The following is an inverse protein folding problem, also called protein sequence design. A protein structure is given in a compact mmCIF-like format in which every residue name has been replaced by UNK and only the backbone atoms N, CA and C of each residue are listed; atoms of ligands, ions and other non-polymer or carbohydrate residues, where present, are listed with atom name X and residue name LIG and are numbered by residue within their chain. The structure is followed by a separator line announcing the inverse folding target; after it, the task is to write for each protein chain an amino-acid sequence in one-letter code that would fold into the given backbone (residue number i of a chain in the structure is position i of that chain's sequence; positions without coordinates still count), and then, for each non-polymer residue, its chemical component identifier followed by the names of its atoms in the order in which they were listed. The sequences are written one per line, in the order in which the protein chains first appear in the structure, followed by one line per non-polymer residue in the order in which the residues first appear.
data_IF_632803357644
#
_entry.id   IF_632803357644
#
_cell.length_a   1.000
_cell.length_b   1.000
_cell.length_c   1.000
_cell.angle_alpha   90.00
_cell.angle_beta   90.00
_cell.angle_gamma   90.00
#
_symmetry.space_group_name_H-M   'P 1'
#
loop_
_entity.id
_entity.type
_entity.pdbx_description
1 polymer ?
#
# COMPACT_ATOMS: atom_id res chain seq x y z
N UNK A 1 -1.36 -9.86 -26.60
CA UNK A 1 -1.72 -8.55 -26.02
C UNK A 1 -2.51 -7.68 -27.40
N UNK A 2 -1.98 -7.79 -29.09
CA UNK A 2 -2.42 -7.17 -29.82
C UNK A 2 -3.54 -7.81 -30.36
N UNK A 3 -3.92 -9.25 -30.17
CA UNK A 3 -4.97 -9.76 -31.02
C UNK A 3 -5.77 -9.48 -30.39
N UNK A 4 -5.93 -9.16 -28.60
CA UNK A 4 -6.87 -9.09 -28.09
C UNK A 4 -7.67 -7.63 -28.32
N UNK A 5 -6.87 -6.81 -28.99
CA UNK A 5 -7.83 -5.46 -28.90
C UNK A 5 -7.66 -5.47 -30.81
N UNK A 6 -7.87 -6.26 -31.76
CA UNK A 6 -8.29 -6.50 -33.11
C UNK A 6 -6.96 -6.33 -33.64
N UNK A 7 -5.94 -6.22 -33.01
CA UNK A 7 -4.65 -6.01 -34.03
C UNK A 7 -3.86 -6.88 -34.37
N UNK A 8 -4.59 -7.96 -35.03
CA UNK A 8 -4.49 -8.86 -35.43
C UNK A 8 -2.80 -8.99 -36.16
N UNK A 9 -2.85 -8.40 -37.22
CA UNK A 9 -1.55 -7.88 -38.48
C UNK A 9 -0.14 -8.04 -37.34
N UNK A 10 -0.27 -7.12 -36.37
CA UNK A 10 0.93 -7.20 -35.56
C UNK A 10 1.47 -8.39 -34.69
N UNK A 11 0.42 -8.72 -33.89
CA UNK A 11 0.25 -9.94 -32.92
C UNK A 11 1.25 -11.50 -33.76
N UNK A 12 1.32 -11.44 -34.99
CA UNK A 12 1.89 -12.82 -35.31
C UNK A 12 3.36 -13.27 -34.83
N UNK A 13 4.18 -12.47 -34.21
CA UNK A 13 5.09 -12.93 -33.90
C UNK A 13 5.15 -12.59 -32.90
N UNK A 14 5.84 -13.42 -31.68
CA UNK A 14 6.65 -12.75 -30.45
C UNK A 14 7.74 -11.27 -30.24
N UNK A 15 7.12 -10.72 -29.62
CA UNK A 15 7.60 -9.40 -29.97
C UNK A 15 9.25 -8.87 -29.60
N UNK A 16 9.68 -10.47 -29.13
CA UNK A 16 10.82 -9.74 -28.81
C UNK A 16 11.49 -8.83 -27.35
N UNK A 17 10.91 -8.33 -27.19
CA UNK A 17 11.24 -7.27 -26.15
C UNK A 17 10.21 -7.24 -24.66
N UNK A 18 9.71 -8.41 -24.09
CA UNK A 18 9.10 -8.94 -23.12
C UNK A 18 9.55 -9.69 -21.90
N UNK A 19 9.65 -10.31 -21.06
CA UNK A 19 10.42 -11.26 -20.09
C UNK A 19 10.08 -12.22 -20.74
N UNK A 20 8.97 -12.26 -21.52
CA UNK A 20 8.64 -13.97 -21.84
C UNK A 20 9.12 -14.07 -23.05
N UNK A 21 9.86 -13.27 -23.65
CA UNK A 21 9.90 -13.56 -25.61
C UNK A 21 11.62 -13.79 -25.61
N UNK A 22 11.97 -12.77 -23.87
CA UNK A 22 13.22 -13.17 -23.55
C UNK A 22 14.06 -14.49 -22.84
N UNK A 23 13.08 -14.68 -21.97
CA UNK A 23 13.47 -16.26 -20.84
C UNK A 23 12.68 -16.89 -21.33
N UNK A 24 11.63 -17.08 -22.19
CA UNK A 24 10.32 -18.45 -21.80
C UNK A 24 9.75 -19.19 -20.70
N UNK A 25 10.28 -18.21 -20.03
CA UNK A 25 9.76 -18.80 -18.46
C UNK A 25 9.63 -17.77 -17.79
N UNK A 26 7.67 -18.83 -17.01
CA UNK A 26 6.94 -17.62 -16.66
C UNK A 26 7.86 -17.21 -14.99
N UNK A 27 7.98 -16.30 -14.79
CA UNK A 27 8.31 -15.05 -13.59
C UNK A 27 7.59 -15.67 -12.41
N UNK A 28 7.99 -16.29 -11.96
CA UNK A 28 7.35 -16.45 -10.34
C UNK A 28 8.29 -15.55 -9.77
N UNK A 29 7.22 -14.78 -8.57
CA UNK A 29 7.65 -13.72 -7.71
C UNK A 29 7.85 -14.80 -6.33
N UNK A 30 8.92 -14.06 -5.70
CA UNK A 30 9.28 -14.43 -4.58
C UNK A 30 7.24 -14.75 -3.23
N UNK A 31 7.31 -15.33 -2.92
CA UNK A 31 6.78 -15.39 -2.18
C UNK A 31 7.30 -14.72 -0.48
N UNK A 32 7.32 -13.64 -0.67
CA UNK A 32 7.99 -12.46 0.64
C UNK A 32 7.00 -12.81 1.70
N UNK A 33 6.81 -13.22 2.96
CA UNK A 33 6.00 -13.23 3.91
C UNK A 33 5.82 -12.05 4.58
N UNK A 34 4.43 -11.67 4.92
CA UNK A 34 3.99 -10.19 5.37
C UNK A 34 5.02 -9.69 6.20
N UNK A 35 5.36 -8.39 6.87
CA UNK A 35 6.41 -8.28 8.22
C UNK A 35 5.05 -7.87 8.81
N UNK A 36 5.61 -7.84 10.78
CA UNK A 36 4.72 -7.22 11.44
C UNK A 36 4.83 -5.76 11.46
N UNK A 37 3.38 -4.99 11.57
CA UNK A 37 3.63 -3.13 11.92
C UNK A 37 5.28 -2.89 12.95
N UNK A 38 5.97 -2.42 12.65
CA UNK A 38 6.91 -1.30 12.78
C UNK A 38 6.70 -0.62 13.96
N UNK A 39 6.72 -0.44 15.46
CA UNK A 39 6.42 0.26 16.31
C UNK A 39 6.72 1.62 16.07
N UNK A 40 8.70 1.76 15.54
CA UNK A 40 8.65 3.34 14.82
C UNK A 40 8.05 4.26 14.03
N UNK A 41 7.63 3.41 12.87
CA UNK A 41 6.83 3.53 11.37
C UNK A 41 5.55 4.01 12.45
N UNK A 42 4.75 2.97 13.19
CA UNK A 42 4.02 3.29 13.23
C UNK A 42 3.54 4.71 14.69
N UNK A 43 4.72 4.67 15.05
CA UNK A 43 4.87 6.52 15.79
C UNK A 43 5.03 7.17 14.99
N UNK A 44 5.74 6.78 13.88
CA UNK A 44 6.18 8.47 12.53
C UNK A 44 4.78 8.51 12.25
N UNK A 45 3.99 7.48 11.82
CA UNK A 45 2.92 7.86 10.91
C UNK A 45 2.03 8.72 12.38
N UNK A 46 1.50 8.17 13.44
CA UNK A 46 0.93 8.96 14.67
C UNK A 46 1.55 10.28 14.46
N UNK A 47 2.65 10.75 14.64
CA UNK A 47 3.30 11.94 15.26
C UNK A 47 2.76 12.90 13.59
N UNK A 48 2.96 12.66 12.40
CA UNK A 48 2.81 13.01 11.01
C UNK A 48 1.23 13.24 11.01
N UNK A 49 0.84 12.38 11.65
CA UNK A 49 -1.14 12.94 11.38
C UNK A 49 -1.62 13.75 12.54
N UNK A 50 -1.94 14.38 12.80
CA UNK A 50 -2.72 14.67 13.76
C UNK A 50 -4.42 14.22 14.12
N UNK A 51 -4.63 13.24 13.09
CA UNK A 51 -6.28 13.00 13.25
C UNK A 51 -5.99 11.43 13.56
N UNK A 52 -6.32 11.15 14.96
CA UNK A 52 -6.51 10.19 16.21
C UNK A 52 -7.73 9.41 16.22
N UNK A 53 -8.66 10.31 15.01
CA UNK A 53 -10.45 9.35 15.19
C UNK A 53 -10.50 8.30 14.09
N UNK A 54 -9.69 7.93 13.13
CA UNK A 54 -9.60 7.42 11.89
C UNK A 54 -8.51 6.56 11.79
N UNK A 55 -8.72 5.27 12.73
CA UNK A 55 -7.76 3.90 12.93
C UNK A 55 -7.30 3.73 11.06
N UNK A 56 -8.57 3.44 10.37
CA UNK A 56 -8.98 3.24 8.95
C UNK A 56 -7.95 4.28 8.07
N UNK A 57 -8.16 5.48 8.10
CA UNK A 57 -7.09 6.16 7.63
C UNK A 57 -5.91 6.49 7.99
N UNK A 58 -5.24 6.12 9.34
CA UNK A 58 -4.18 5.68 9.09
C UNK A 58 -3.81 4.83 8.66
N UNK A 59 -4.08 3.64 9.09
CA UNK A 59 -3.73 2.23 8.33
C UNK A 59 -3.62 2.21 6.98
N UNK A 60 -5.05 2.78 5.87
CA UNK A 60 -4.35 2.89 4.25
C UNK A 60 -3.79 4.06 4.27
N UNK A 61 -2.89 5.29 5.36
CA UNK A 61 -1.70 5.65 4.96
C UNK A 61 -0.29 4.81 4.98
N UNK A 62 -0.56 4.45 5.66
CA UNK A 62 0.98 3.46 6.41
C UNK A 62 1.23 2.54 5.32
N UNK A 63 -0.18 1.94 4.64
CA UNK A 63 -0.16 0.25 3.74
C UNK A 63 0.01 1.30 2.09
N UNK A 64 -0.11 2.79 2.03
CA UNK A 64 -0.31 3.04 0.80
C UNK A 64 -1.29 3.17 -0.05
N UNK A 65 -2.67 2.78 0.31
CA UNK A 65 -3.55 3.72 -0.12
C UNK A 65 -4.22 4.79 -0.19
N UNK A 66 -4.45 5.41 -1.52
CA UNK A 66 -5.15 6.57 -1.72
C UNK A 66 -6.54 6.75 -1.23
N UNK A 67 -7.08 7.69 -0.57
CA UNK A 67 -8.38 7.99 -0.29
C UNK A 67 -8.75 9.60 -0.75
N UNK A 68 -9.98 9.88 -0.90
CA UNK A 68 -10.74 11.05 -1.55
C UNK A 68 -9.81 12.01 -0.37
N UNK A 69 -10.20 11.74 0.84
CA UNK A 69 -9.95 12.46 1.69
C UNK A 69 -8.76 12.72 1.98
N UNK A 70 -7.96 11.61 1.98
CA UNK A 70 -6.13 12.14 2.27
C UNK A 70 -5.65 12.87 1.27
N UNK A 71 -6.57 13.14 0.05
CA UNK A 71 -5.85 14.25 -0.94
C UNK A 71 -6.60 15.16 -0.61
N UNK A 72 -7.25 15.55 -0.19
CA UNK A 72 -7.80 17.28 0.23
C UNK A 72 -7.30 17.19 1.03
N UNK A 73 -6.33 16.79 2.20
CA UNK A 73 -5.56 16.72 3.06
C UNK A 73 -3.84 16.93 2.86
N UNK A 74 -3.74 16.00 1.68
CA UNK A 74 -2.40 16.55 0.75
C UNK A 74 -1.41 15.17 1.92
N UNK A 75 -2.08 14.45 2.25
CA UNK A 75 -1.29 13.60 3.40
C UNK A 75 -0.47 12.89 2.65
N UNK A 76 -0.76 12.28 1.16
CA UNK A 76 0.29 11.59 0.22
C UNK A 76 1.87 11.77 0.01
N UNK A 77 2.25 12.95 0.47
CA UNK A 77 3.45 14.35 0.22
C UNK A 77 3.89 14.01 1.82
N UNK A 78 3.77 13.09 2.39
CA UNK A 78 4.02 12.82 3.66
C UNK A 78 5.12 11.86 3.70
N UNK A 79 6.32 11.61 4.26
CA UNK A 79 7.23 10.34 4.48
C UNK A 79 6.49 9.01 4.49
N UNK A 80 5.80 9.12 5.63
CA UNK A 80 5.09 8.33 6.01
C UNK A 80 3.88 7.63 5.09
N UNK A 81 3.47 8.05 4.06
CA UNK A 81 2.70 7.31 3.21
C UNK A 81 3.78 5.92 2.50
N UNK A 82 3.03 4.81 1.93
CA UNK A 82 3.47 3.49 2.29
C UNK A 82 4.77 3.27 2.99
N UNK A 83 4.86 3.67 3.84
CA UNK A 83 5.80 3.75 5.17
C UNK A 83 5.84 1.80 5.17
N UNK A 84 4.88 1.43 5.35
CA UNK A 84 4.80 -0.42 5.70
C UNK A 84 3.61 -1.03 4.65
N UNK A 85 3.88 -1.27 3.47
CA UNK A 85 2.98 -1.21 2.31
C UNK A 85 3.29 -3.08 2.31
N UNK A 86 4.32 -3.55 3.05
CA UNK A 86 5.10 -5.00 3.17
C UNK A 86 4.32 -5.72 4.18
N UNK A 87 3.42 -4.93 5.20
CA UNK A 87 2.35 -5.69 6.35
C UNK A 87 1.29 -6.03 6.08
N UNK A 88 0.56 -6.97 6.75
CA UNK A 88 -1.01 -7.24 6.11
C UNK A 88 -1.67 -6.06 7.04
N UNK A 89 -2.61 -5.60 5.76
CA UNK A 89 -3.45 -4.22 6.14
C UNK A 89 -4.74 -4.73 7.93
N UNK A 90 -4.68 -5.87 7.93
CA UNK A 90 -5.71 -6.19 9.02
C UNK A 90 -4.91 -6.20 10.39
N UNK A 91 -3.17 -5.77 9.87
CA UNK A 91 -2.45 -5.97 11.39
C UNK A 91 -2.15 -4.34 11.06
N UNK A 92 -2.06 -3.86 10.33
CA UNK A 92 -2.08 -2.23 11.06
C UNK A 92 -3.24 -1.18 11.31
N UNK A 93 -4.50 -1.82 10.74
CA UNK A 93 -5.41 -1.08 11.53
C UNK A 93 -5.61 -1.58 12.78
N UNK A 94 -4.90 -3.25 13.50
CA UNK A 94 -5.49 -3.64 14.69
C UNK A 94 -4.72 -2.99 15.52
N UNK A 95 -3.48 -2.71 14.87
CA UNK A 95 -2.48 -1.42 15.79
C UNK A 95 -2.58 -0.09 15.94
N UNK A 96 -3.56 0.63 14.43
CA UNK A 96 -4.06 1.69 14.65
C UNK A 96 -4.91 2.18 15.61
N UNK A 97 -6.28 1.18 15.43
CA UNK A 97 -6.87 1.33 16.87
C UNK A 97 -6.56 1.47 17.85
N UNK A 98 -5.73 0.62 18.58
CA UNK A 98 -5.20 0.51 19.55
C UNK A 98 -4.43 1.88 20.11
N UNK A 99 -3.69 2.76 19.37
CA UNK A 99 -3.26 3.34 19.27
C UNK A 99 -4.55 4.72 19.40
N UNK A 100 -5.55 4.63 18.29
CA UNK A 100 -6.64 5.80 18.63
C UNK A 100 -7.35 5.70 19.82
N UNK A 101 -7.97 4.45 20.33
CA UNK A 101 -8.24 4.02 21.73
C UNK A 101 -7.42 4.72 23.11
N UNK A 102 -6.22 4.34 22.62
CA UNK A 102 -5.13 5.11 23.83
C UNK A 102 -5.17 6.26 23.82
N UNK A 103 -5.40 7.57 22.42
CA UNK A 103 -4.85 8.69 22.52
C UNK A 103 -6.20 9.37 22.45
N UNK A 104 -7.60 8.78 22.17
CA UNK A 104 -9.25 9.39 22.20
C UNK A 104 -9.55 8.91 23.97
N UNK A 105 -8.97 8.28 25.12
CA UNK A 105 -8.99 7.58 26.58
C UNK A 105 -8.72 9.30 27.13
N UNK A 106 -8.86 10.40 27.10
CA UNK A 106 -8.99 11.72 27.81
C UNK A 106 -10.58 12.32 27.21
N UNK A 107 -11.31 12.45 27.66
CA UNK A 107 -12.90 13.04 27.58
C UNK A 107 -13.98 12.63 28.46
N UNK A 108 -14.14 13.55 29.51
CA UNK A 108 -14.51 12.48 30.55
C UNK A 108 -16.22 12.63 30.24
#
# INVERSE_FOLDING_TARGET
MAEYFGDAERGKKECGNCTWCETHVQVVLPDEPAQPPDPVKVKRVLDAVGIRDDARMLAKLAFGIKSPRMGALKLYSLDVFESMNVCEFPELLKVFTEACERDGGVGE
#
